data_IF_110806936409
#
_entry.id   IF_110806936409
#
_cell.length_a   1.000
_cell.length_b   1.000
_cell.length_c   1.000
_cell.angle_alpha   90.00
_cell.angle_beta   90.00
_cell.angle_gamma   90.00
#
_symmetry.space_group_name_H-M   'P 1'
#
loop_
_entity.id
_entity.type
_entity.pdbx_description
1 polymer ?
#
# COMPACT_ATOMS: atom_id res chain seq x y z
N UNK A 1 -20.19 19.97 2.51
CA UNK A 1 -20.34 19.95 1.24
C UNK A 1 -19.34 19.30 0.64
N UNK A 2 -18.04 19.83 0.02
CA UNK A 2 -17.34 18.70 -0.67
C UNK A 2 -16.88 17.63 -0.42
N UNK A 3 -16.30 17.97 0.70
CA UNK A 3 -15.81 16.59 2.17
C UNK A 3 -17.20 15.27 2.04
N UNK A 4 -18.49 15.58 2.00
CA UNK A 4 -19.62 14.88 2.17
C UNK A 4 -19.62 14.23 0.87
N UNK A 5 -19.96 14.94 -0.09
CA UNK A 5 -20.25 14.47 -1.50
C UNK A 5 -19.26 13.39 -2.08
N UNK A 6 -17.10 13.97 -1.48
CA UNK A 6 -16.81 12.89 -1.71
C UNK A 6 -16.79 11.53 -1.26
N UNK A 7 -17.10 11.73 0.29
CA UNK A 7 -17.82 10.35 0.85
C UNK A 7 -18.61 9.55 0.72
N UNK A 8 -19.30 10.40 0.37
CA UNK A 8 -20.71 9.25 -0.38
C UNK A 8 -19.82 9.17 -1.65
N UNK A 9 -19.01 9.60 -2.69
CA UNK A 9 -18.89 8.95 -3.96
C UNK A 9 -18.19 7.92 -3.77
N UNK A 10 -17.09 7.94 -2.51
CA UNK A 10 -16.04 7.04 -2.59
C UNK A 10 -16.89 5.36 -1.69
N UNK A 11 -17.82 5.60 -0.73
CA UNK A 11 -18.62 4.80 -0.33
C UNK A 11 -19.25 3.91 -1.38
N UNK A 12 -20.16 4.37 -2.19
CA UNK A 12 -20.86 3.78 -3.23
C UNK A 12 -19.95 3.50 -4.50
N UNK A 13 -19.17 3.48 -4.88
CA UNK A 13 -17.98 3.52 -5.77
C UNK A 13 -17.70 1.86 -5.86
N UNK A 14 -17.53 1.07 -5.22
CA UNK A 14 -17.00 -0.35 -4.54
C UNK A 14 -18.00 -1.51 -4.69
N UNK A 15 -19.77 -1.03 -4.04
CA UNK A 15 -20.67 -1.48 -4.78
C UNK A 15 -21.24 -1.50 -6.06
N UNK A 16 -21.01 -0.03 -6.61
CA UNK A 16 -21.53 0.17 -7.71
C UNK A 16 -20.74 -1.10 -8.92
N UNK A 17 -18.82 -0.50 -8.41
CA UNK A 17 -18.30 -1.60 -9.67
C UNK A 17 -18.80 -3.15 -9.27
N UNK A 18 -19.00 -3.86 -8.43
CA UNK A 18 -19.18 -4.81 -7.50
C UNK A 18 -20.29 -5.19 -8.17
N UNK A 19 -21.48 -4.39 -8.47
CA UNK A 19 -22.99 -5.11 -9.15
C UNK A 19 -22.81 -4.59 -10.73
N UNK A 20 -21.90 -3.13 -10.66
CA UNK A 20 -22.40 -2.84 -12.14
C UNK A 20 -21.78 -3.91 -13.13
N UNK A 21 -20.71 -4.31 -12.95
CA UNK A 21 -20.06 -4.80 -13.77
C UNK A 21 -20.27 -6.05 -14.62
N UNK A 22 -20.47 -7.46 -12.93
CA UNK A 22 -21.56 -8.44 -13.12
C UNK A 22 -22.97 -8.54 -14.20
N UNK A 23 -23.62 -6.94 -13.75
CA UNK A 23 -24.72 -6.69 -14.63
C UNK A 23 -24.97 -6.70 -15.67
N UNK A 24 -23.80 -6.04 -15.80
CA UNK A 24 -23.64 -5.75 -17.46
C UNK A 24 -23.21 -6.55 -18.29
N UNK A 25 -22.39 -7.10 -17.21
CA UNK A 25 -21.89 -8.68 -18.51
C UNK A 25 -23.28 -9.66 -18.29
N UNK A 26 -24.14 -9.82 -17.70
CA UNK A 26 -25.04 -10.64 -17.63
C UNK A 26 -25.85 -10.19 -18.78
N UNK A 27 -26.33 -8.63 -18.83
CA UNK A 27 -27.14 -8.12 -19.52
C UNK A 27 -26.46 -8.45 -21.16
N UNK A 28 -25.52 -8.18 -21.56
CA UNK A 28 -24.99 -8.62 -22.78
C UNK A 28 -24.51 -9.97 -23.00
N UNK A 29 -24.98 -11.00 -22.04
CA UNK A 29 -24.79 -12.17 -22.31
C UNK A 29 -23.31 -13.16 -22.06
N UNK A 30 -23.08 -12.64 -21.15
CA UNK A 30 -21.32 -13.01 -20.98
C UNK A 30 -21.63 -13.97 -20.09
N UNK A 31 -20.94 -14.66 -20.22
CA UNK A 31 -20.94 -16.10 -19.04
C UNK A 31 -19.56 -15.45 -17.83
N UNK A 32 -20.30 -14.51 -17.18
CA UNK A 32 -19.70 -13.60 -16.03
C UNK A 32 -18.38 -14.21 -15.32
N UNK A 33 -19.31 -15.98 -14.61
CA UNK A 33 -18.33 -16.66 -14.10
C UNK A 33 -17.69 -17.12 -14.38
N UNK A 34 -17.47 -17.74 -16.07
CA UNK A 34 -16.19 -18.13 -16.51
C UNK A 34 -15.50 -16.84 -16.55
N UNK A 35 -15.39 -15.80 -17.31
CA UNK A 35 -14.52 -14.96 -17.36
C UNK A 35 -14.03 -14.33 -15.99
N UNK A 36 -15.00 -14.28 -14.84
CA UNK A 36 -14.66 -14.11 -13.47
C UNK A 36 -13.60 -15.07 -12.84
N UNK A 37 -13.14 -16.12 -13.15
CA UNK A 37 -12.62 -17.15 -12.41
C UNK A 37 -11.23 -17.08 -13.42
N UNK A 38 -11.41 -17.10 -15.01
CA UNK A 38 -10.24 -16.35 -15.77
C UNK A 38 -9.39 -15.22 -15.29
N UNK A 39 -9.80 -14.64 -14.74
CA UNK A 39 -9.54 -13.01 -14.41
C UNK A 39 -8.82 -12.99 -13.50
N UNK A 40 -9.57 -14.16 -12.24
CA UNK A 40 -8.68 -14.53 -11.04
C UNK A 40 -7.87 -15.48 -10.98
N UNK A 41 -7.58 -16.43 -11.62
CA UNK A 41 -6.50 -17.32 -12.46
C UNK A 41 -5.11 -15.89 -12.93
N UNK A 42 -5.57 -14.77 -13.27
CA UNK A 42 -4.62 -14.29 -14.00
C UNK A 42 -4.16 -13.31 -13.04
N UNK A 43 -5.08 -12.57 -12.02
CA UNK A 43 -4.75 -11.84 -11.29
C UNK A 43 -3.40 -12.41 -10.17
N UNK A 44 -4.08 -14.23 -9.88
CA UNK A 44 -2.88 -14.83 -9.00
C UNK A 44 -1.61 -15.30 -9.30
N UNK A 45 -1.55 -15.20 -10.54
CA UNK A 45 -0.49 -15.46 -11.26
C UNK A 45 0.06 -13.94 -11.10
N UNK A 46 0.10 -13.25 -10.98
CA UNK A 46 0.69 -11.78 -10.79
C UNK A 46 0.69 -11.38 -9.68
N UNK A 47 -0.13 -11.73 -8.54
CA UNK A 47 0.71 -11.73 -7.12
C UNK A 47 1.72 -12.89 -6.80
N UNK A 48 1.30 -13.98 -7.24
CA UNK A 48 2.80 -14.69 -7.17
C UNK A 48 3.71 -14.01 -7.63
N UNK A 49 4.21 -13.44 -8.78
CA UNK A 49 5.36 -13.17 -9.63
C UNK A 49 5.71 -11.66 -8.96
N UNK A 50 4.40 -10.93 -8.08
CA UNK A 50 4.81 -9.54 -7.40
C UNK A 50 5.30 -10.44 -5.98
N UNK A 51 5.22 -11.56 -5.14
CA UNK A 51 6.02 -11.70 -3.57
C UNK A 51 7.21 -11.73 -3.45
N UNK A 52 8.00 -12.47 -4.75
CA UNK A 52 9.25 -11.91 -4.23
C UNK A 52 9.82 -10.83 -4.59
N UNK A 53 9.27 -9.56 -5.08
CA UNK A 53 9.60 -8.54 -5.10
C UNK A 53 9.60 -7.38 -3.69
N UNK A 54 8.47 -7.63 -3.54
CA UNK A 54 8.11 -7.31 -2.25
C UNK A 54 8.79 -8.53 -1.64
N UNK A 55 8.86 -9.55 -0.76
CA UNK A 55 9.59 -10.16 0.32
C UNK A 55 11.33 -9.37 -0.02
N UNK A 56 11.86 -9.13 -1.01
CA UNK A 56 13.31 -8.59 -1.41
C UNK A 56 13.51 -7.30 -1.07
N UNK A 57 12.40 -6.72 -0.98
CA UNK A 57 12.58 -4.99 -0.26
C UNK A 57 12.23 -5.11 0.72
N UNK A 58 11.34 -5.84 1.53
CA UNK A 58 10.91 -5.82 2.89
C UNK A 58 12.45 -6.32 3.73
N UNK A 59 13.23 -7.49 2.91
CA UNK A 59 14.26 -7.96 3.39
C UNK A 59 15.57 -6.87 4.11
N UNK A 60 15.82 -6.32 2.88
CA UNK A 60 16.24 -5.31 2.67
C UNK A 60 16.49 -3.86 3.23
N UNK A 61 15.56 -4.07 3.29
CA UNK A 61 14.89 -2.73 4.62
C UNK A 61 15.34 -3.37 6.10
N UNK A 62 14.52 -4.50 6.09
CA UNK A 62 15.01 -5.14 7.74
C UNK A 62 16.29 -5.52 7.61
N UNK A 63 17.43 -5.57 6.96
CA UNK A 63 18.58 -5.69 7.35
C UNK A 63 19.44 -4.30 7.18
N UNK A 64 18.90 -2.92 6.53
CA UNK A 64 19.20 -2.00 6.34
C UNK A 64 18.99 -1.26 7.85
N UNK A 65 17.46 -1.56 8.39
CA UNK A 65 17.06 -1.15 10.30
C UNK A 65 18.41 -2.19 10.71
N UNK A 66 18.27 -2.85 10.60
CA UNK A 66 19.40 -3.98 11.59
C UNK A 66 20.85 -3.74 11.70
N UNK A 67 21.49 -3.29 10.46
CA UNK A 67 22.28 -3.08 10.56
C UNK A 67 22.94 -1.71 10.73
N UNK A 68 22.14 -0.97 11.31
CA UNK A 68 22.27 0.30 11.92
C UNK A 68 22.58 1.58 10.99
N UNK A 69 22.72 0.99 9.68
CA UNK A 69 22.62 1.83 8.27
C UNK A 69 21.49 3.41 8.56
N UNK A 70 20.29 2.71 8.41
CA UNK A 70 19.14 3.75 8.67
C UNK A 70 19.47 4.91 9.63
N UNK A 71 20.26 4.82 10.79
CA UNK A 71 20.68 5.46 12.08
C UNK A 71 21.69 6.30 11.54
N UNK A 72 22.45 6.00 10.57
CA UNK A 72 23.50 6.74 10.02
C UNK A 72 22.85 7.93 8.67
N UNK A 73 22.16 7.14 8.59
CA UNK A 73 21.99 7.81 6.95
C UNK A 73 21.08 8.98 7.86
N UNK A 74 19.46 8.55 8.90
CA UNK A 74 19.52 9.88 9.81
C UNK A 74 20.28 10.30 10.54
N UNK A 75 20.86 10.46 10.60
CA UNK A 75 22.09 11.22 11.75
C UNK A 75 22.66 12.47 10.43
N UNK A 76 22.83 11.72 9.41
CA UNK A 76 23.69 12.83 8.41
C UNK A 76 22.36 13.64 7.66
N UNK A 77 21.35 13.26 7.62
CA UNK A 77 20.02 13.87 6.66
C UNK A 77 19.74 14.87 8.11
N UNK A 78 19.98 14.26 9.40
CA UNK A 78 19.78 15.53 10.76
C UNK A 78 19.79 17.20 10.66
N UNK A 79 20.66 17.48 9.82
CA UNK A 79 21.46 19.11 10.11
C UNK A 79 20.07 19.40 8.82
N UNK A 80 19.95 19.12 8.04
CA UNK A 80 18.64 19.24 6.80
C UNK A 80 17.41 19.39 6.99
N UNK A 81 17.06 17.84 7.70
CA UNK A 81 15.66 17.39 8.01
C UNK A 81 15.44 18.44 9.46
N UNK A 82 16.26 18.65 10.04
CA UNK A 82 15.86 19.54 11.24
C UNK A 82 15.52 20.66 11.29
N UNK A 83 15.60 21.23 10.13
CA UNK A 83 15.38 23.00 9.35
C UNK A 83 13.53 22.55 9.18
N UNK A 84 12.94 21.45 8.81
CA UNK A 84 11.95 20.67 8.70
C UNK A 84 11.23 20.58 9.86
N UNK A 85 9.39 20.37 9.26
CA UNK A 85 8.70 19.81 10.36
C UNK A 85 9.31 18.39 10.05
N UNK A 86 9.87 17.89 9.43
CA UNK A 86 9.83 16.17 9.36
C UNK A 86 10.55 15.59 10.25
N UNK A 87 10.21 14.62 11.23
CA UNK A 87 11.06 13.88 12.51
C UNK A 87 11.23 13.16 11.29
N UNK A 88 12.94 13.02 11.80
CA UNK A 88 13.86 12.63 10.79
C UNK A 88 13.54 10.38 11.24
N UNK A 89 12.69 9.98 12.50
CA UNK A 89 12.79 8.66 13.19
C UNK A 89 11.59 8.13 11.86
N UNK A 90 10.89 9.07 10.61
CA UNK A 90 9.80 8.68 10.11
C UNK A 90 10.99 8.89 8.48
N UNK A 91 12.11 8.85 8.29
CA UNK A 91 12.50 8.00 6.86
C UNK A 91 12.26 7.08 6.69
N UNK A 92 12.11 6.06 7.46
CA UNK A 92 11.98 4.27 6.51
C UNK A 92 10.62 4.69 6.13
N UNK A 93 9.81 5.27 6.76
CA UNK A 93 8.34 5.32 6.27
C UNK A 93 8.25 5.97 5.04
N UNK A 94 8.99 7.60 4.86
CA UNK A 94 8.52 8.08 4.12
C UNK A 94 9.46 7.51 2.66
N UNK A 95 10.29 6.33 3.01
CA UNK A 95 11.13 5.55 2.04
C UNK A 95 10.05 4.47 1.23
N UNK A 96 9.61 3.57 2.49
CA UNK A 96 8.71 2.90 2.09
C UNK A 96 7.61 2.91 1.93
N UNK A 97 6.77 4.12 1.93
CA UNK A 97 5.32 4.95 1.20
C UNK A 97 5.87 4.86 0.09
N UNK A 98 7.15 5.73 -0.90
CA UNK A 98 6.92 5.81 -2.37
C UNK A 98 7.19 4.11 -2.91
N UNK A 99 8.01 3.20 -2.34
CA UNK A 99 8.37 1.77 -2.43
C UNK A 99 7.05 1.54 -2.58
N UNK A 100 6.21 1.28 -1.92
CA UNK A 100 4.92 0.79 -1.57
C UNK A 100 3.68 0.85 -0.50
N UNK A 101 2.59 0.93 -0.88
CA UNK A 101 1.61 1.87 -0.03
C UNK A 101 1.47 0.56 0.78
N UNK A 102 1.03 -0.52 1.04
CA UNK A 102 0.85 -1.64 2.00
C UNK A 102 2.01 -2.11 2.34
N UNK A 103 3.26 -1.95 2.64
CA UNK A 103 3.89 -2.07 3.22
C UNK A 103 4.26 -0.74 3.84
N UNK A 104 3.82 0.28 3.60
CA UNK A 104 3.98 1.63 4.43
C UNK A 104 2.92 1.53 5.30
N UNK A 105 1.90 0.54 4.71
CA UNK A 105 0.78 0.81 6.08
C UNK A 105 1.27 -0.50 7.51
N UNK A 106 1.86 -1.13 6.74
CA UNK A 106 2.42 -2.40 8.19
C UNK A 106 3.41 -1.28 9.00
N UNK A 107 4.49 -1.01 8.17
CA UNK A 107 5.18 -0.29 9.03
C UNK A 107 4.44 0.73 9.97
N UNK A 108 3.74 1.45 9.71
CA UNK A 108 2.58 2.72 10.54
C UNK A 108 2.02 1.74 11.53
N UNK A 109 1.48 0.39 11.20
CA UNK A 109 0.89 -0.23 12.23
C UNK A 109 2.03 -0.41 13.11
N UNK A 110 3.14 -0.89 12.56
CA UNK A 110 3.92 -1.46 13.70
C UNK A 110 4.24 -0.16 14.33
N UNK A 111 4.61 1.44 14.32
CA UNK A 111 5.05 2.47 14.56
C UNK A 111 3.71 2.66 15.46
N UNK A 112 2.91 2.88 15.05
CA UNK A 112 1.42 3.10 16.29
C UNK A 112 1.33 2.06 16.98
N UNK A 113 1.66 0.56 16.90
CA UNK A 113 1.84 -0.38 17.73
C UNK A 113 2.99 -0.36 18.95
N UNK A 114 3.91 0.85 18.84
CA UNK A 114 4.94 0.74 19.43
C UNK A 114 4.89 2.01 19.98
N UNK A 115 4.45 2.92 20.00
CA UNK A 115 4.62 4.46 20.14
C UNK A 115 3.26 5.53 20.25
N UNK A 116 2.03 4.43 19.85
CA UNK A 116 1.01 4.88 19.77
C UNK A 116 0.21 4.37 21.16
N UNK A 117 -0.07 5.56 22.28
CA UNK A 117 -1.01 5.11 23.11
C UNK A 117 -2.06 5.06 23.09
#
# INVERSE_FOLDING_TARGET
MIREILQGISLWAIPVILVGIPLIGLIRGVKVYDVFIEGAKEGFQVAVKIIPFLVGILVAIGMFRASGAMDLLTNALRPLLSRTIFPPELLPLAILRTLSGSGSLALTTDVIKRYGA
#
